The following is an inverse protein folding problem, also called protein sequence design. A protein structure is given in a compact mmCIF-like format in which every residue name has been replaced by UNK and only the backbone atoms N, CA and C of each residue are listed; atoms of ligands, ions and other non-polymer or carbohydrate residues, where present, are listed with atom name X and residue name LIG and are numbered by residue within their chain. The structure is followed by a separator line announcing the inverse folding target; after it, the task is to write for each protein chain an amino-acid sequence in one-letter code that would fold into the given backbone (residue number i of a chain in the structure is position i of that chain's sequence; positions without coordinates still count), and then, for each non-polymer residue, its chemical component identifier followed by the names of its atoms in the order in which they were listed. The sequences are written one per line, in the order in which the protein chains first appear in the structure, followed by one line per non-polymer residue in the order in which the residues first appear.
data_IF_750162679612
#
_entry.id   IF_750162679612
#
_cell.length_a   1.000
_cell.length_b   1.000
_cell.length_c   1.000
_cell.angle_alpha   90.00
_cell.angle_beta   90.00
_cell.angle_gamma   90.00
#
_symmetry.space_group_name_H-M   'P 1'
#
loop_
_entity.id
_entity.type
_entity.pdbx_description
1 polymer ?
#
# COMPACT_ATOMS: atom_id res chain seq x y z
N UNK A 1 5.65 6.18 6.48
CA UNK A 1 5.96 4.79 7.19
C UNK A 1 7.30 3.69 6.22
N UNK A 2 9.07 4.19 6.58
CA UNK A 2 9.50 3.58 6.12
C UNK A 2 10.23 2.36 6.80
N UNK A 3 10.59 1.06 6.14
CA UNK A 3 11.09 0.11 6.91
C UNK A 3 12.78 -0.32 6.37
N UNK A 4 13.34 0.30 7.73
CA UNK A 4 15.09 0.02 6.94
C UNK A 4 15.48 -1.68 7.04
N UNK A 5 14.74 -2.19 7.51
CA UNK A 5 14.75 -3.95 7.46
C UNK A 5 14.81 -4.17 5.95
N UNK A 6 14.07 -3.63 5.37
CA UNK A 6 13.72 -3.83 4.14
C UNK A 6 14.68 -3.23 2.79
N UNK A 7 14.86 -4.61 1.80
CA UNK A 7 16.03 -3.56 1.33
C UNK A 7 15.10 -3.15 -0.48
N UNK A 8 15.66 -1.55 -0.50
CA UNK A 8 14.93 -0.43 -1.39
C UNK A 8 15.05 1.03 -1.11
N UNK A 9 14.81 1.47 -1.95
CA UNK A 9 14.54 3.17 -1.61
C UNK A 9 13.23 3.20 -1.17
N UNK A 10 12.87 4.21 -0.81
CA UNK A 10 11.40 4.95 0.04
C UNK A 10 10.47 4.91 -1.76
N UNK A 11 9.55 4.31 -1.65
CA UNK A 11 8.62 4.36 -2.60
C UNK A 11 8.68 3.08 -3.53
N UNK A 12 9.84 2.86 -3.61
CA UNK A 12 9.90 1.40 -4.86
C UNK A 12 8.52 0.34 -3.99
N UNK A 13 8.68 -0.65 -5.15
CA UNK A 13 7.60 -1.53 -4.99
C UNK A 13 7.43 -2.40 -3.75
N UNK A 14 9.07 -3.45 -3.69
CA UNK A 14 9.36 -3.91 -2.54
C UNK A 14 8.86 -3.05 -0.94
N UNK A 15 9.54 -1.92 -0.89
CA UNK A 15 8.91 -0.70 0.08
C UNK A 15 7.66 -0.79 0.38
N UNK A 16 7.06 -0.70 -1.04
CA UNK A 16 5.80 -0.16 -0.88
C UNK A 16 4.91 -1.44 -0.18
N UNK A 17 5.13 -2.73 -0.42
CA UNK A 17 4.38 -3.91 -0.23
C UNK A 17 4.77 -4.35 1.19
N UNK A 18 5.90 -4.07 2.09
CA UNK A 18 6.24 -4.50 3.06
C UNK A 18 5.51 -3.45 3.80
N UNK A 19 5.68 -2.16 3.82
CA UNK A 19 4.61 -1.03 4.40
C UNK A 19 3.44 -1.61 4.75
N UNK A 20 2.22 -1.65 3.59
CA UNK A 20 1.24 -1.94 3.22
C UNK A 20 1.47 -3.12 4.30
N UNK A 21 2.18 -3.97 4.10
CA UNK A 21 1.36 -5.37 5.05
C UNK A 21 1.96 -4.87 6.70
N UNK A 22 3.05 -4.52 7.02
CA UNK A 22 2.93 -3.91 8.52
C UNK A 22 1.96 -3.04 8.66
N UNK A 23 1.17 -2.51 7.87
CA UNK A 23 -0.11 -1.32 8.46
C UNK A 23 -1.25 -2.09 8.11
N UNK A 24 -1.37 -3.48 7.64
CA UNK A 24 -2.87 -4.32 7.71
C UNK A 24 -2.05 -5.08 9.29
N UNK A 25 -0.93 -5.84 9.53
CA UNK A 25 -1.15 -6.37 10.81
C UNK A 25 -1.73 -5.40 12.26
N UNK A 26 -1.16 -4.03 11.73
CA UNK A 26 -1.34 -3.20 12.99
C UNK A 26 -2.62 -2.98 13.13
N UNK A 27 -3.52 -2.85 11.89
CA UNK A 27 -5.17 -2.45 11.83
C UNK A 27 -5.52 -3.85 12.41
N UNK A 28 -5.30 -4.89 11.60
CA UNK A 28 -5.69 -6.48 12.69
C UNK A 28 -5.55 -6.37 14.15
N UNK A 29 -4.50 -6.48 14.97
CA UNK A 29 -3.94 -6.02 16.36
C UNK A 29 -4.75 -5.34 17.47
N UNK A 30 -4.94 -3.87 16.32
CA UNK A 30 -5.89 -2.57 17.25
C UNK A 30 -7.05 -2.39 17.05
N UNK A 31 -7.70 -3.37 15.32
CA UNK A 31 -8.90 -3.34 15.58
C UNK A 31 -9.55 -1.56 15.04
N UNK A 32 -8.50 -0.92 14.45
CA UNK A 32 -8.41 0.74 13.99
C UNK A 32 -8.38 0.35 12.43
N UNK A 33 -9.17 0.73 11.88
CA UNK A 33 -9.70 0.72 10.60
C UNK A 33 -8.27 2.14 9.67
N UNK A 34 -7.57 1.45 8.81
CA UNK A 34 -6.21 1.83 8.11
C UNK A 34 -6.35 2.35 6.84
N UNK A 35 -6.86 4.11 6.31
CA UNK A 35 -7.01 3.93 4.92
C UNK A 35 -5.52 4.21 4.07
N UNK A 36 -5.39 3.96 3.06
CA UNK A 36 -3.97 3.54 2.16
C UNK A 36 -4.08 4.48 0.97
N UNK A 37 -3.54 5.67 0.53
CA UNK A 37 -4.26 6.74 -0.17
C UNK A 37 -2.92 6.31 -1.04
N UNK A 38 -2.54 5.89 -2.40
CA UNK A 38 -1.76 5.75 -3.67
C UNK A 38 -2.12 6.59 -4.98
N UNK A 39 -1.38 7.46 -5.22
CA UNK A 39 -1.33 8.29 -6.77
C UNK A 39 -1.38 7.40 -7.68
N UNK A 40 -2.14 7.22 -8.97
CA UNK A 40 -2.44 6.59 -10.16
C UNK A 40 -1.45 7.06 -11.60
N UNK A 41 -0.92 6.56 -12.14
CA UNK A 41 -0.38 6.86 -13.41
C UNK A 41 -1.14 7.23 -14.37
N UNK A 42 -1.26 8.39 -15.27
CA UNK A 42 -1.90 8.84 -16.55
C UNK A 42 -2.52 7.80 -17.04
N UNK A 43 -1.56 6.82 -17.33
CA UNK A 43 -2.45 5.08 -17.92
C UNK A 43 -3.10 4.52 -17.05
N UNK A 44 -3.50 4.91 -16.24
CA UNK A 44 -4.61 4.01 -15.56
C UNK A 44 -3.73 2.88 -14.38
N UNK A 45 -2.60 2.33 -14.61
CA UNK A 45 -1.79 1.71 -13.90
C UNK A 45 -1.45 2.51 -12.40
N UNK A 46 -1.88 1.87 -11.44
CA UNK A 46 -1.68 2.32 -9.97
C UNK A 46 -0.29 2.48 -10.06
N UNK A 47 -0.17 3.31 -9.40
CA UNK A 47 1.83 3.50 -8.90
C UNK A 47 1.86 2.53 -7.99
N UNK A 48 1.01 1.73 -7.49
CA UNK A 48 1.67 0.70 -6.34
C UNK A 48 0.66 -0.54 -7.00
N UNK A 49 1.82 -1.92 -7.16
CA UNK A 49 1.65 -3.28 -7.75
C UNK A 49 0.36 -3.67 -7.93
N UNK A 50 -0.66 -4.40 -8.19
CA UNK A 50 -1.04 -5.46 -8.27
C UNK A 50 -1.18 -5.73 -6.90
N UNK A 51 0.02 -5.87 -6.46
CA UNK A 51 0.43 -6.57 -4.82
C UNK A 51 -0.88 -6.04 -4.18
N UNK A 52 -1.00 -4.45 -4.17
CA UNK A 52 -1.49 -3.92 -2.95
C UNK A 52 -3.09 -4.67 -2.95
N UNK A 53 -3.73 -4.50 -4.03
CA UNK A 53 -5.14 -4.99 -4.57
C UNK A 53 -5.17 -6.02 -3.75
N UNK A 54 -4.44 -7.20 -3.93
CA UNK A 54 -4.58 -7.99 -2.88
C UNK A 54 -4.03 -8.29 -1.67
N UNK A 55 -3.27 -7.16 -1.39
CA UNK A 55 -3.46 -7.19 0.54
C UNK A 55 -4.57 -6.33 1.48
N UNK A 56 -5.36 -5.43 0.48
CA UNK A 56 -6.02 -4.64 1.00
C UNK A 56 -7.38 -5.49 1.14
N UNK A 57 -8.19 -5.16 2.35
CA UNK A 57 -9.71 -5.48 2.57
C UNK A 57 -10.45 -5.09 0.94
N UNK A 58 -10.26 -3.76 0.86
CA UNK A 58 -11.26 -2.98 -0.09
C UNK A 58 -10.27 -1.95 -0.76
N UNK A 59 -10.70 -1.82 -2.07
CA UNK A 59 -9.96 -0.95 -3.08
C UNK A 59 -10.99 -0.12 -3.60
N UNK A 60 -11.07 1.56 -3.44
CA UNK A 60 -11.53 2.29 -3.92
C UNK A 60 -10.95 2.79 -5.05
N UNK A 61 -11.58 3.24 -6.16
CA UNK A 61 -11.33 3.80 -7.16
C UNK A 61 -11.62 4.65 -7.49
N UNK A 62 -11.21 6.07 -7.08
CA UNK A 62 -11.56 8.03 -8.14
C UNK A 62 -11.63 8.12 -9.05
N UNK A 63 -12.26 8.24 -9.94
CA UNK A 63 -12.42 8.76 -10.93
C UNK A 63 -12.79 9.84 -10.82
N UNK A 64 -12.96 10.81 -11.87
CA UNK A 64 -12.87 12.47 -11.61
C UNK A 64 -14.09 12.57 -12.87
#
# INVERSE_FOLDING_TARGET
VYLSAFAGSAGNQVQVKECTSALLSFAKMTNIPVFLIGHVTKTGDIAGPRVLEHIVDVVLYMEV
#
